data_IF_689936403066
#
_entry.id   IF_689936403066
#
_cell.length_a   1.000
_cell.length_b   1.000
_cell.length_c   1.000
_cell.angle_alpha   90.00
_cell.angle_beta   90.00
_cell.angle_gamma   90.00
#
_symmetry.space_group_name_H-M   'P 1'
#
loop_
_entity.id
_entity.type
_entity.pdbx_description
1 polymer ?
#
# COMPACT_ATOMS: atom_id res chain seq x y z
N UNK A 1 -8.01 -8.43 20.92
CA UNK A 1 -6.17 -7.94 21.56
C UNK A 1 -5.46 -8.25 20.27
N UNK A 2 -5.23 -6.97 19.53
CA UNK A 2 -4.83 -5.46 19.66
C UNK A 2 -5.58 -4.99 18.77
N UNK A 3 -6.83 -4.16 19.17
CA UNK A 3 -7.65 -3.23 18.19
C UNK A 3 -6.28 -2.80 16.73
N UNK A 4 -6.83 -3.32 15.82
CA UNK A 4 -6.45 -2.03 15.32
C UNK A 4 -7.86 -0.87 15.08
N UNK A 5 -7.10 0.48 15.27
CA UNK A 5 -8.57 1.27 15.10
C UNK A 5 -9.30 1.10 14.16
N UNK A 6 -10.32 0.77 14.72
CA UNK A 6 -11.72 0.23 13.63
C UNK A 6 -12.23 1.51 12.38
N UNK A 7 -11.96 2.42 13.02
CA UNK A 7 -12.68 3.52 12.02
C UNK A 7 -11.75 3.52 10.23
N UNK A 8 -10.47 2.78 10.07
CA UNK A 8 -10.01 3.29 9.23
C UNK A 8 -10.39 1.85 7.92
N UNK A 9 -10.47 0.63 8.72
CA UNK A 9 -10.89 -0.46 8.16
C UNK A 9 -11.97 -0.45 7.40
N UNK A 10 -13.24 0.30 8.16
CA UNK A 10 -14.44 0.33 7.61
C UNK A 10 -15.00 1.59 6.72
N UNK A 11 -13.75 2.22 6.56
CA UNK A 11 -13.97 3.52 5.17
C UNK A 11 -13.42 3.16 4.29
N UNK A 12 -12.55 1.93 4.43
CA UNK A 12 -12.26 1.52 2.98
C UNK A 12 -13.15 0.64 2.76
N UNK A 13 -15.03 0.84 2.43
CA UNK A 13 -15.32 -0.09 1.97
C UNK A 13 -15.15 -0.50 0.17
N UNK A 14 -14.83 -1.63 -0.25
CA UNK A 14 -14.80 -1.66 -1.53
C UNK A 14 -15.64 -2.21 -2.03
N UNK A 15 -16.77 -1.55 -1.74
CA UNK A 15 -18.29 -0.74 -2.81
C UNK A 15 -18.49 -0.19 -4.00
N UNK A 16 -18.85 -0.53 -4.80
CA UNK A 16 -18.44 0.16 -6.30
C UNK A 16 -17.24 0.52 -6.95
N UNK A 17 -16.68 -0.51 -7.34
CA UNK A 17 -16.01 -0.73 -8.71
C UNK A 17 -16.89 -0.67 -9.90
N UNK A 18 -17.51 0.79 -9.96
CA UNK A 18 -18.29 0.72 -11.21
C UNK A 18 -17.06 0.18 -11.98
N UNK A 19 -17.79 -0.51 -13.14
CA UNK A 19 -16.95 -1.21 -14.23
C UNK A 19 -17.31 -0.96 -14.76
N UNK A 20 -16.86 0.48 -15.63
CA UNK A 20 -16.94 1.38 -16.12
C UNK A 20 -15.79 2.64 -16.34
N UNK A 21 -14.59 2.18 -16.87
CA UNK A 21 -13.86 2.23 -18.05
C UNK A 21 -12.22 1.69 -17.74
N UNK A 22 -12.34 0.56 -18.03
CA UNK A 22 -10.85 -0.19 -18.09
C UNK A 22 -9.86 0.98 -19.11
N UNK A 23 -9.05 1.36 -18.03
CA UNK A 23 -7.90 2.20 -18.08
C UNK A 23 -7.17 1.05 -18.34
N UNK A 24 -6.80 0.75 -19.36
CA UNK A 24 -5.22 0.06 -19.61
C UNK A 24 -4.36 0.42 -19.07
N UNK A 25 -3.53 0.83 -18.08
CA UNK A 25 -2.48 1.25 -17.97
C UNK A 25 -1.12 0.82 -19.21
N UNK A 26 -0.47 1.48 -19.68
CA UNK A 26 0.49 1.18 -20.44
C UNK A 26 1.05 0.08 -20.03
N UNK A 27 1.47 -1.32 -20.07
CA UNK A 27 2.20 -2.54 -20.51
C UNK A 27 3.03 -2.68 -19.11
N UNK A 28 2.73 -1.86 -17.73
CA UNK A 28 3.17 -2.61 -16.47
C UNK A 28 2.06 -4.17 -15.83
N UNK A 29 2.95 -4.69 -15.00
CA UNK A 29 2.20 -6.27 -14.66
C UNK A 29 1.13 -5.91 -14.11
N UNK A 30 0.72 -6.82 -13.03
CA UNK A 30 -0.07 -6.78 -11.73
C UNK A 30 -0.21 -5.77 -10.91
N UNK A 31 0.93 -4.71 -11.13
CA UNK A 31 1.47 -3.91 -10.36
C UNK A 31 0.94 -2.37 -10.44
N UNK A 32 0.19 -1.86 -9.20
CA UNK A 32 -0.34 -0.83 -9.47
C UNK A 32 -1.24 -0.33 -8.18
N UNK A 33 -1.92 -1.37 -7.39
CA UNK A 33 -2.75 -1.22 -6.72
C UNK A 33 -2.66 -0.37 -5.82
N UNK A 34 -1.68 -0.39 -5.41
CA UNK A 34 -0.78 0.09 -3.95
C UNK A 34 -0.85 1.23 -4.60
N UNK A 35 -0.69 2.28 -5.67
CA UNK A 35 -0.60 3.65 -6.20
C UNK A 35 -2.44 3.92 -6.21
N UNK A 36 -2.84 3.28 -6.61
CA UNK A 36 -4.03 3.57 -6.63
C UNK A 36 -5.06 3.25 -5.57
N UNK A 37 -4.91 2.90 -4.62
CA UNK A 37 -5.65 2.67 -2.99
C UNK A 37 -4.71 4.13 -2.10
N UNK A 38 -3.47 4.32 -2.53
CA UNK A 38 -2.67 5.14 -1.93
C UNK A 38 -3.40 6.61 -2.12
N UNK A 39 -3.31 7.21 -3.49
CA UNK A 39 -4.42 8.11 -4.07
C UNK A 39 -5.70 8.33 -3.58
N UNK A 40 -6.28 7.12 -3.50
CA UNK A 40 -7.59 7.21 -3.20
C UNK A 40 -7.66 7.94 -1.29
N UNK A 41 -6.49 6.97 -0.65
CA UNK A 41 -6.81 7.24 1.03
C UNK A 41 -6.11 8.31 1.59
N UNK A 42 -4.94 9.09 0.29
CA UNK A 42 -4.63 10.36 0.92
C UNK A 42 -5.96 11.44 0.78
N UNK A 43 -6.24 11.39 -0.23
CA UNK A 43 -7.63 12.34 -0.63
C UNK A 43 -8.97 11.86 0.38
N UNK A 44 -9.40 10.67 0.27
CA UNK A 44 -10.30 10.34 1.30
C UNK A 44 -10.44 10.65 2.96
N UNK A 45 -9.14 10.33 3.33
CA UNK A 45 -8.75 10.40 4.75
C UNK A 45 -7.96 11.94 5.02
N UNK A 46 -7.33 12.22 3.87
CA UNK A 46 -6.68 13.65 5.13
C UNK A 46 -7.22 14.51 3.89
N UNK A 47 -7.69 14.89 2.64
CA UNK A 47 -8.24 15.67 2.21
C UNK A 47 -6.67 16.42 0.84
N UNK A 48 -5.83 14.85 0.88
CA UNK A 48 -4.49 15.61 0.14
C UNK A 48 -4.35 14.79 -1.24
N UNK A 49 -4.57 15.83 -2.48
CA UNK A 49 -4.44 14.93 -3.69
C UNK A 49 -2.73 14.98 -4.33
N UNK A 50 -2.84 13.43 -4.08
CA UNK A 50 -1.65 13.33 -4.47
C UNK A 50 -1.16 12.43 -6.27
N UNK A 51 -0.58 13.49 -6.87
CA UNK A 51 -0.51 12.78 -8.32
C UNK A 51 0.68 12.48 -8.54
N UNK A 52 1.82 12.35 -8.18
CA UNK A 52 2.91 11.27 -8.28
C UNK A 52 3.38 11.07 -6.64
N UNK A 53 3.56 9.21 -6.60
CA UNK A 53 4.24 8.59 -5.28
C UNK A 53 5.43 8.21 -6.00
N UNK A 54 6.22 8.65 -4.36
CA UNK A 54 7.67 8.33 -4.48
C UNK A 54 8.18 6.89 -3.72
N UNK A 55 8.56 6.08 -4.31
CA UNK A 55 8.63 4.63 -3.88
C UNK A 55 10.67 4.80 -3.31
N UNK A 56 10.27 4.29 -1.90
CA UNK A 56 12.14 4.33 -1.27
C UNK A 56 12.01 2.71 -0.94
N UNK A 57 13.25 2.38 -1.61
CA UNK A 57 13.81 1.17 -1.43
C UNK A 57 14.13 1.03 0.07
N UNK A 58 13.52 -0.18 0.51
CA UNK A 58 14.39 -0.44 2.30
C UNK A 58 15.98 -1.40 2.38
N UNK A 59 15.38 -2.97 2.38
CA UNK A 59 16.30 -3.78 2.66
C UNK A 59 16.60 -3.95 1.12
N UNK A 60 15.91 -4.20 0.06
CA UNK A 60 16.16 -4.67 -1.47
C UNK A 60 15.48 -3.75 -1.95
N UNK A 61 15.64 -3.83 -3.47
CA UNK A 61 14.83 -2.98 -4.41
C UNK A 61 13.14 -3.42 -4.06
N UNK A 62 13.34 -5.02 -4.10
CA UNK A 62 12.19 -5.83 -4.09
C UNK A 62 11.36 -5.49 -2.84
N UNK A 63 11.60 -4.83 -1.57
CA UNK A 63 10.52 -4.16 -0.86
C UNK A 63 10.80 -2.90 -0.55
N UNK A 64 9.35 -1.78 -1.40
CA UNK A 64 9.65 -0.15 -1.38
C UNK A 64 8.45 -0.14 -0.71
N UNK A 65 8.78 1.23 -0.36
CA UNK A 65 7.77 1.79 1.01
C UNK A 65 7.23 3.54 0.15
N UNK A 66 5.90 3.47 0.55
CA UNK A 66 5.07 5.23 -0.08
C UNK A 66 4.29 5.59 1.16
N UNK A 67 5.15 6.80 1.46
CA UNK A 67 4.56 7.64 3.18
C UNK A 67 4.24 8.98 2.44
N UNK A 68 3.33 9.04 3.38
CA UNK A 68 2.50 10.33 2.98
C UNK A 68 2.92 10.91 4.45
N UNK A 69 2.99 12.02 4.42
CA UNK A 69 3.52 12.93 5.76
C UNK A 69 2.37 14.33 5.38
N UNK A 70 1.69 14.87 6.63
CA UNK A 70 1.01 15.70 6.89
C UNK A 70 1.63 16.37 8.07
N UNK A 71 1.87 17.59 8.45
CA UNK A 71 2.15 18.38 9.69
C UNK A 71 3.16 17.97 10.21
N UNK A 72 4.90 17.49 9.56
CA UNK A 72 5.79 16.40 10.05
C UNK A 72 5.08 15.13 10.27
N UNK A 73 4.68 14.60 10.45
CA UNK A 73 4.33 13.07 10.84
C UNK A 73 3.39 12.19 10.04
N UNK A 74 4.00 11.05 9.74
CA UNK A 74 3.67 10.18 8.23
C UNK A 74 2.35 9.75 9.06
N UNK A 75 1.67 9.88 8.32
CA UNK A 75 -0.44 9.57 8.32
C UNK A 75 -0.62 8.68 7.26
N UNK A 76 0.28 8.03 6.62
CA UNK A 76 0.12 6.97 5.48
C UNK A 76 1.34 6.54 4.98
N UNK A 77 1.85 4.80 5.31
CA UNK A 77 2.53 3.95 5.16
C UNK A 77 2.26 3.16 4.29
N UNK A 78 2.64 2.80 3.32
CA UNK A 78 2.22 1.46 2.28
C UNK A 78 3.71 0.91 2.16
N UNK A 79 3.45 -0.04 1.36
CA UNK A 79 4.62 -1.12 1.05
C UNK A 79 4.26 -1.95 -0.09
N UNK A 80 5.31 -1.72 -0.87
CA UNK A 80 5.20 -3.36 -1.93
C UNK A 80 6.53 -4.03 -1.36
N UNK A 81 6.05 -5.16 -1.47
CA UNK A 81 7.07 -6.80 -1.57
C UNK A 81 6.61 -7.53 -2.43
N UNK A 82 8.09 -7.52 -3.07
CA UNK A 82 8.21 -8.67 -4.59
C UNK A 82 8.82 -9.51 -4.07
N UNK A 83 8.92 -11.08 -3.73
CA UNK A 83 9.47 -12.20 -4.25
C UNK A 83 8.92 -12.85 -2.42
N UNK A 84 8.92 -14.16 -2.44
CA UNK A 84 9.10 -14.89 -1.55
C UNK A 84 9.31 -15.14 -0.47
N UNK A 85 10.53 -14.72 -1.13
CA UNK A 85 12.07 -13.97 0.73
C UNK A 85 11.49 -12.80 1.49
N UNK A 86 10.62 -11.95 0.97
CA UNK A 86 9.64 -10.88 0.93
C UNK A 86 9.11 -10.99 2.13
N UNK A 87 8.35 -11.59 1.15
CA UNK A 87 6.95 -12.35 2.04
C UNK A 87 7.40 -12.79 3.36
N UNK A 88 7.72 -14.08 3.74
CA UNK A 88 8.05 -14.96 4.88
C UNK A 88 9.00 -13.70 5.63
N UNK A 89 9.75 -12.88 5.46
CA UNK A 89 9.98 -11.76 6.68
C UNK A 89 8.90 -10.77 6.96
N UNK A 90 8.13 -10.78 6.41
CA UNK A 90 6.83 -9.90 6.17
C UNK A 90 5.86 -10.28 7.07
N UNK A 91 5.32 -11.82 7.22
CA UNK A 91 4.65 -12.50 7.77
C UNK A 91 5.07 -12.60 8.95
N UNK A 92 6.68 -12.96 9.19
CA UNK A 92 7.58 -12.83 10.87
C UNK A 92 7.68 -11.55 11.19
N UNK A 93 7.68 -11.12 10.53
CA UNK A 93 7.32 -9.33 11.39
C UNK A 93 6.01 -9.45 12.29
N UNK A 94 5.03 -9.45 11.39
CA UNK A 94 3.17 -9.32 11.20
C UNK A 94 3.30 -10.16 12.77
N UNK A 95 3.61 -11.38 12.69
CA UNK A 95 3.43 -12.46 13.85
C UNK A 95 3.92 -12.19 15.69
N UNK A 96 5.24 -11.05 15.32
CA UNK A 96 5.76 -10.09 16.27
C UNK A 96 5.38 -8.90 16.71
N UNK A 97 3.84 -8.72 16.22
CA UNK A 97 3.30 -7.65 16.63
C UNK A 97 4.30 -6.38 16.06
N UNK A 98 5.37 -6.13 15.38
CA UNK A 98 6.13 -5.34 14.86
C UNK A 98 5.98 -4.88 13.21
N UNK A 99 4.58 -4.47 13.20
CA UNK A 99 3.80 -4.05 11.82
C UNK A 99 3.61 -2.82 11.29
N UNK A 100 4.45 -1.90 10.53
CA UNK A 100 4.18 -0.39 10.77
C UNK A 100 3.43 -0.37 9.52
N UNK A 101 2.78 -0.86 8.16
CA UNK A 101 2.52 -0.79 7.51
C UNK A 101 0.75 -0.46 7.52
N UNK A 102 0.16 0.05 6.66
CA UNK A 102 -1.51 0.03 6.49
C UNK A 102 -1.96 -0.91 5.38
N UNK A 103 -1.33 -0.52 4.31
CA UNK A 103 -1.18 -1.22 3.57
C UNK A 103 -0.16 -2.30 2.50
N UNK A 104 -0.05 -2.97 2.16
CA UNK A 104 1.31 -3.78 1.63
C UNK A 104 0.73 -4.90 0.47
N UNK A 105 1.15 -4.17 -0.91
CA UNK A 105 0.96 -5.30 -1.89
C UNK A 105 1.74 -6.36 -1.90
N UNK A 106 1.81 -7.64 -2.28
CA UNK A 106 2.64 -8.33 -2.49
C UNK A 106 2.34 -9.44 -3.89
N UNK A 107 3.65 -9.48 -4.16
CA UNK A 107 3.93 -10.26 -5.69
C UNK A 107 4.90 -11.29 -5.21
N UNK A 108 4.34 -12.98 -5.76
CA UNK A 108 5.09 -13.96 -5.59
C UNK A 108 6.43 -13.85 -6.39
N UNK A 109 6.53 -13.54 -7.20
CA UNK A 109 7.31 -13.68 -8.40
C UNK A 109 8.11 -11.51 -8.74
N UNK A 110 9.31 -12.20 -8.60
CA UNK A 110 9.86 -10.43 -9.38
C UNK A 110 9.10 -10.27 -10.90
N UNK A 111 8.56 -8.86 -10.72
CA UNK A 111 7.42 -8.45 -11.30
C UNK A 111 6.62 -9.37 -11.88
N UNK A 112 6.15 -10.11 -10.99
CA UNK A 112 4.40 -10.39 -11.00
C UNK A 112 4.68 -12.03 -11.88
#
# INVERSE_FOLDING_TARGET
IFGVDLPFCCFLRFDDLKEGDVVRHDGKRSDGYLEHIFKHAAKELFGMDVKEITYKALKNKDFQEVTLEKDGETVLRFAAAYGFRNIQNMVLKLKKGKFLYHFVEVLACPGG
#
